data_IF_978847116556
#
_entry.id   IF_978847116556
#
_cell.length_a   1.000
_cell.length_b   1.000
_cell.length_c   1.000
_cell.angle_alpha   90.00
_cell.angle_beta   90.00
_cell.angle_gamma   90.00
#
_symmetry.space_group_name_H-M   'P 1'
#
loop_
_entity.id
_entity.type
_entity.pdbx_description
1 polymer ?
#
# COMPACT_ATOMS: atom_id res chain seq x y z
N UNK A 1 -16.14 28.13 26.07
CA UNK A 1 -15.84 27.04 27.02
C UNK A 1 -14.04 26.39 26.86
N UNK A 2 -13.92 26.28 25.33
CA UNK A 2 -12.79 26.15 24.80
C UNK A 2 -11.95 26.65 25.00
N UNK A 3 -12.13 27.88 24.57
CA UNK A 3 -10.75 29.50 24.95
C UNK A 3 -10.35 29.50 26.07
N UNK A 4 -11.24 28.94 27.32
CA UNK A 4 -10.44 28.90 28.54
C UNK A 4 -10.04 27.68 28.94
N UNK A 5 -10.65 26.50 28.43
CA UNK A 5 -10.09 25.24 28.88
C UNK A 5 -8.08 25.79 28.49
N UNK A 6 -8.23 26.04 26.69
CA UNK A 6 -6.62 26.26 26.34
C UNK A 6 -5.84 26.90 27.34
N UNK A 7 -6.51 27.75 27.71
CA UNK A 7 -6.15 28.64 28.64
C UNK A 7 -5.32 27.99 30.11
N UNK A 8 -5.88 27.55 30.77
CA UNK A 8 -5.83 26.54 31.44
C UNK A 8 -5.04 25.58 31.15
N UNK A 9 -4.81 24.99 30.11
CA UNK A 9 -4.00 24.21 29.49
C UNK A 9 -2.01 24.89 29.30
N UNK A 10 -2.50 25.81 28.82
CA UNK A 10 -1.55 26.83 28.47
C UNK A 10 -0.82 27.66 29.87
N UNK A 11 -1.54 27.74 30.66
CA UNK A 11 -0.66 27.83 31.99
C UNK A 11 -0.35 26.81 33.21
N UNK A 12 -0.57 25.03 32.98
CA UNK A 12 -0.22 24.19 33.14
C UNK A 12 0.99 24.24 33.20
N UNK A 13 2.34 23.89 34.50
CA UNK A 13 3.58 23.20 34.39
C UNK A 13 3.93 21.84 34.30
N UNK A 14 4.74 21.68 33.27
CA UNK A 14 5.04 20.02 33.63
C UNK A 14 6.04 19.87 32.66
N UNK A 15 7.02 19.28 32.70
CA UNK A 15 7.86 17.97 31.65
C UNK A 15 7.49 16.88 31.56
N UNK A 16 6.86 16.72 29.93
CA UNK A 16 7.56 15.43 29.36
C UNK A 16 5.90 14.58 30.19
N UNK A 17 4.66 15.23 30.05
CA UNK A 17 3.97 14.11 29.65
C UNK A 17 1.85 14.36 31.09
N UNK A 18 2.52 14.90 31.80
CA UNK A 18 2.21 15.21 33.19
C UNK A 18 2.38 16.77 33.27
N UNK A 19 0.66 17.45 32.73
CA UNK A 19 0.64 18.91 33.46
C UNK A 19 -0.30 18.98 34.44
N UNK A 20 0.29 19.38 35.13
CA UNK A 20 -0.65 19.81 37.10
C UNK A 20 -0.63 21.67 37.10
N UNK A 21 -1.98 21.36 37.60
CA UNK A 21 -2.31 23.06 37.86
C UNK A 21 -2.76 22.84 39.39
N UNK A 22 -1.62 23.86 39.62
CA UNK A 22 -2.08 24.23 41.19
C UNK A 22 -3.31 24.77 42.10
N UNK A 23 -3.53 24.54 43.04
CA UNK A 23 -4.33 24.64 43.69
C UNK A 23 -5.20 26.22 43.46
N UNK A 24 -3.72 27.48 43.36
CA UNK A 24 -3.79 28.60 43.65
C UNK A 24 -4.23 29.07 42.52
N UNK A 25 -3.79 28.24 41.44
CA UNK A 25 -4.34 28.85 39.46
C UNK A 25 -5.10 28.27 39.37
N UNK A 26 -6.13 27.32 40.08
CA UNK A 26 -7.49 26.83 39.65
C UNK A 26 -8.59 27.76 40.51
N UNK A 27 -8.13 28.33 41.66
CA UNK A 27 -8.66 29.23 42.76
C UNK A 27 -9.10 30.57 41.99
N UNK A 28 -8.17 31.04 41.09
CA UNK A 28 -7.99 32.02 40.00
C UNK A 28 -8.91 32.36 39.03
N UNK A 29 -9.45 31.11 39.02
CA UNK A 29 -10.28 31.37 37.66
C UNK A 29 -11.95 31.81 38.07
N UNK A 30 -12.25 33.18 37.16
CA UNK A 30 -13.89 33.33 37.36
C UNK A 30 -14.49 32.45 37.21
N UNK A 31 -15.27 32.07 37.44
CA UNK A 31 -16.65 31.19 37.46
C UNK A 31 -17.86 32.25 36.95
N UNK A 32 -18.55 32.13 35.73
CA UNK A 32 -19.96 32.97 35.86
C UNK A 32 -21.12 32.10 36.96
N UNK A 33 -21.53 32.78 37.62
CA UNK A 33 -22.53 31.95 38.31
C UNK A 33 -23.99 32.18 37.84
N UNK A 34 -24.74 32.00 37.24
CA UNK A 34 -26.01 32.54 37.13
C UNK A 34 -26.96 31.98 38.13
N UNK A 35 -28.02 32.69 38.08
CA UNK A 35 -28.92 32.20 39.53
C UNK A 35 -29.39 30.85 39.47
N UNK A 36 -29.84 30.01 40.72
CA UNK A 36 -30.25 28.19 41.27
C UNK A 36 -30.94 27.84 40.05
N UNK A 37 -31.59 28.68 39.46
CA UNK A 37 -33.00 28.40 38.84
C UNK A 37 -32.66 28.06 37.72
N UNK A 38 -31.49 29.02 37.16
CA UNK A 38 -30.72 28.75 35.25
C UNK A 38 -29.71 27.59 35.65
N UNK A 39 -28.93 27.85 36.73
CA UNK A 39 -28.14 26.66 36.78
C UNK A 39 -29.03 25.54 36.61
N UNK A 40 -29.53 25.08 37.61
CA UNK A 40 -30.99 24.10 37.48
C UNK A 40 -31.36 23.50 35.80
N UNK A 41 -31.40 24.24 35.38
CA UNK A 41 -31.99 24.12 33.81
C UNK A 41 -31.03 24.08 32.32
N UNK A 42 -29.98 24.63 32.88
CA UNK A 42 -28.60 24.34 31.89
C UNK A 42 -27.89 23.33 32.30
N UNK A 43 -27.56 22.37 33.82
CA UNK A 43 -27.29 21.30 34.22
C UNK A 43 -28.69 20.18 33.44
N UNK A 44 -29.95 20.41 33.36
CA UNK A 44 -30.75 19.06 33.01
C UNK A 44 -30.98 19.74 31.34
N UNK A 45 -30.41 20.52 30.73
CA UNK A 45 -30.10 20.49 29.11
C UNK A 45 -28.71 20.20 29.10
N UNK A 46 -27.81 20.15 29.50
CA UNK A 46 -26.90 19.93 29.05
C UNK A 46 -26.70 18.20 29.63
N UNK A 47 -27.26 17.29 30.33
CA UNK A 47 -27.80 16.26 30.70
C UNK A 47 -28.49 15.57 29.60
N UNK A 48 -29.71 16.05 29.48
CA UNK A 48 -30.01 16.13 27.94
C UNK A 48 -29.45 15.81 26.36
N UNK A 49 -28.84 16.62 26.18
CA UNK A 49 -27.99 16.57 24.97
C UNK A 49 -26.75 15.91 25.55
N UNK A 50 -25.96 15.49 26.57
CA UNK A 50 -25.03 14.22 26.29
C UNK A 50 -25.67 13.03 26.17
N UNK A 51 -27.05 12.70 26.99
CA UNK A 51 -27.83 11.23 26.59
C UNK A 51 -28.23 10.94 25.12
N UNK A 52 -28.37 12.54 24.62
CA UNK A 52 -28.42 12.47 22.93
C UNK A 52 -27.46 12.13 21.69
N UNK A 53 -26.28 12.44 22.77
CA UNK A 53 -25.03 12.48 22.06
C UNK A 53 -24.44 10.63 22.29
N UNK A 54 -24.49 10.20 23.63
CA UNK A 54 -24.27 8.95 23.62
C UNK A 54 -24.79 7.89 23.16
N UNK A 55 -26.36 8.11 22.81
CA UNK A 55 -27.46 7.06 22.00
C UNK A 55 -26.92 7.66 20.48
N UNK A 56 -26.63 8.75 20.07
CA UNK A 56 -25.73 8.58 18.25
C UNK A 56 -24.48 7.83 18.79
N UNK A 57 -23.85 7.42 19.45
CA UNK A 57 -22.52 6.99 19.54
C UNK A 57 -22.89 5.77 19.49
N UNK A 58 -23.36 5.18 19.78
CA UNK A 58 -24.35 3.78 20.39
C UNK A 58 -24.59 3.28 18.68
N UNK A 59 -25.33 4.23 18.26
CA UNK A 59 -26.41 4.05 16.66
C UNK A 59 -24.78 4.26 15.69
N UNK A 60 -23.88 4.70 15.54
CA UNK A 60 -22.63 5.04 14.45
C UNK A 60 -21.89 3.98 15.00
N UNK A 61 -21.74 3.09 16.16
CA UNK A 61 -21.13 1.96 16.44
C UNK A 61 -21.52 0.87 15.70
N UNK A 62 -22.88 0.76 15.96
CA UNK A 62 -23.85 -0.57 14.95
C UNK A 62 -23.76 -0.20 13.80
N UNK A 63 -23.99 0.96 13.34
CA UNK A 63 -24.28 1.03 12.06
C UNK A 63 -22.80 0.64 11.58
N UNK A 64 -21.75 0.94 12.09
CA UNK A 64 -20.40 0.67 11.86
C UNK A 64 -20.01 -1.10 11.45
N UNK A 65 -20.59 -1.67 12.72
CA UNK A 65 -20.44 -2.86 12.46
C UNK A 65 -20.92 -3.89 11.47
N UNK A 66 -22.08 -3.23 11.32
CA UNK A 66 -23.35 -4.12 10.47
C UNK A 66 -22.66 -3.80 8.58
N UNK A 67 -22.12 -2.66 8.78
CA UNK A 67 -21.24 -1.99 7.83
C UNK A 67 -20.24 -2.80 6.97
N UNK A 68 -19.20 -3.26 8.07
CA UNK A 68 -18.30 -3.84 8.22
C UNK A 68 -18.61 -5.75 8.16
N UNK A 69 -19.88 -6.09 8.79
CA UNK A 69 -19.97 -7.55 8.06
C UNK A 69 -20.58 -7.52 6.76
N UNK A 70 -21.32 -6.82 6.16
CA UNK A 70 -22.06 -6.65 4.71
C UNK A 70 -20.46 -6.36 3.89
N UNK A 71 -19.71 -5.60 4.06
CA UNK A 71 -18.34 -5.30 3.22
C UNK A 71 -17.28 -6.62 3.39
N UNK A 72 -17.55 -7.36 4.56
CA UNK A 72 -16.69 -8.76 4.57
C UNK A 72 -17.46 -10.06 3.51
N UNK A 73 -18.78 -9.81 3.60
CA UNK A 73 -19.62 -10.91 2.56
C UNK A 73 -19.80 -10.46 1.22
N UNK A 74 -19.50 -9.32 0.84
CA UNK A 74 -19.49 -8.81 -0.33
C UNK A 74 -18.63 -9.29 -0.59
N UNK A 75 -17.25 -9.16 -0.50
CA UNK A 75 -16.16 -9.30 -0.89
C UNK A 75 -15.77 -11.02 -0.48
N UNK A 76 -16.22 -11.74 0.02
CA UNK A 76 -16.08 -13.12 -0.33
C UNK A 76 -17.37 -14.10 -1.18
N UNK A 77 -18.26 -12.57 -1.21
CA UNK A 77 -19.36 -13.45 -2.72
C UNK A 77 -18.67 -12.88 -3.88
N UNK A 78 -17.76 -12.10 -4.22
CA UNK A 78 -16.80 -11.44 -4.97
C UNK A 78 -15.54 -12.52 -5.38
N UNK A 79 -15.13 -12.60 -3.99
CA UNK A 79 -13.97 -13.78 -4.49
C UNK A 79 -14.35 -15.19 -4.79
N UNK A 80 -15.55 -15.35 -4.10
CA UNK A 80 -16.10 -17.37 -4.91
C UNK A 80 -16.74 -16.67 -6.22
N UNK A 81 -17.16 -16.01 -6.91
CA UNK A 81 -17.77 -15.66 -8.04
C UNK A 81 -17.08 -13.96 -8.73
N UNK A 82 -15.91 -14.18 -9.64
CA UNK A 82 -15.61 -12.58 -9.79
C UNK A 82 -16.29 -12.22 -11.07
N UNK A 83 -17.66 -11.65 -11.11
CA UNK A 83 -18.36 -11.29 -12.01
C UNK A 83 -18.99 -9.80 -11.91
N UNK A 84 -19.41 -9.05 -13.05
CA UNK A 84 -19.32 -7.92 -13.52
C UNK A 84 -20.25 -7.91 -12.15
N UNK A 85 -21.75 -8.18 -12.17
CA UNK A 85 -22.60 -8.16 -11.31
C UNK A 85 -22.14 -7.90 -9.66
N UNK A 86 -21.13 -8.93 -9.32
CA UNK A 86 -20.47 -8.65 -7.62
C UNK A 86 -19.41 -7.46 -7.53
N UNK A 87 -19.16 -7.30 -8.39
CA UNK A 87 -18.07 -6.22 -8.40
C UNK A 87 -19.04 -4.77 -8.57
N UNK A 88 -20.05 -4.65 -8.98
CA UNK A 88 -20.76 -3.55 -8.82
C UNK A 88 -21.34 -3.58 -7.42
N UNK A 89 -21.99 -4.62 -6.68
CA UNK A 89 -22.29 -4.93 -5.60
C UNK A 89 -21.18 -4.23 -4.58
N UNK A 90 -19.82 -4.51 -4.58
CA UNK A 90 -18.77 -3.69 -3.64
C UNK A 90 -18.76 -2.22 -3.81
N UNK A 91 -19.26 -2.04 -5.13
CA UNK A 91 -19.32 -0.28 -5.31
C UNK A 91 -20.67 0.18 -4.61
N UNK A 92 -21.24 -0.37 -4.16
CA UNK A 92 -22.59 0.28 -4.13
C UNK A 92 -22.45 0.73 -2.45
N UNK A 93 -23.30 2.16 -2.59
CA UNK A 93 -22.67 3.23 -1.30
C UNK A 93 -23.54 2.31 -0.52
N UNK A 94 -24.05 1.60 0.46
CA UNK A 94 -24.16 1.35 0.95
C UNK A 94 -23.00 0.24 1.54
N UNK A 95 -21.77 -0.50 1.33
CA UNK A 95 -20.83 -0.70 1.57
C UNK A 95 -19.93 -0.25 2.00
N UNK A 96 -19.27 0.39 3.11
CA UNK A 96 -17.96 0.61 3.22
C UNK A 96 -17.01 -0.19 3.46
N UNK A 97 -16.67 -0.79 2.05
CA UNK A 97 -15.46 -1.64 1.52
C UNK A 97 -14.25 -0.90 1.49
N UNK A 98 -13.38 -0.59 2.32
CA UNK A 98 -12.07 0.26 2.61
C UNK A 98 -11.79 -0.28 1.08
N UNK A 99 -11.07 0.85 0.29
CA UNK A 99 -10.37 1.07 -0.98
C UNK A 99 -9.10 0.46 -0.83
N UNK A 100 -8.54 0.50 0.50
CA UNK A 100 -7.26 -0.73 0.61
C UNK A 100 -7.43 -2.20 0.45
N UNK A 101 -9.07 -2.49 1.12
CA UNK A 101 -9.32 -3.89 1.33
C UNK A 101 -9.67 -4.22 -0.61
N UNK A 102 -9.92 -3.27 -0.66
CA UNK A 102 -10.38 -3.55 -2.56
C UNK A 102 -9.38 -4.03 -3.58
N UNK A 103 -8.47 -3.14 -2.98
CA UNK A 103 -6.99 -2.93 -3.61
C UNK A 103 -6.56 -4.07 -3.49
N UNK A 104 -6.80 -4.84 -2.08
CA UNK A 104 -5.79 -6.36 -1.82
C UNK A 104 -6.53 -7.73 -2.23
N UNK A 105 -7.82 -7.64 -2.33
CA UNK A 105 -8.76 -8.59 -3.22
C UNK A 105 -8.52 -8.65 -4.58
N UNK A 106 -8.42 -7.18 -5.59
CA UNK A 106 -8.62 -8.10 -6.82
C UNK A 106 -6.64 -7.96 -6.93
N UNK A 107 -5.88 -8.07 -5.87
CA UNK A 107 -4.90 -8.42 -6.61
C UNK A 107 -4.17 -10.02 -6.34
N UNK A 108 -5.06 -10.17 -4.81
CA UNK A 108 -5.53 -11.42 -4.32
C UNK A 108 -6.06 -12.58 -6.04
N UNK A 109 -7.41 -12.11 -6.27
CA UNK A 109 -7.79 -12.61 -7.38
C UNK A 109 -7.05 -12.88 -8.40
N UNK A 110 -6.34 -12.11 -9.05
CA UNK A 110 -4.90 -11.67 -10.29
C UNK A 110 -4.32 -12.89 -9.81
N UNK A 111 -3.57 -12.68 -8.68
CA UNK A 111 -2.37 -14.11 -8.29
C UNK A 111 -3.07 -15.43 -8.54
N UNK A 112 -4.61 -15.64 -8.06
CA UNK A 112 -4.98 -16.70 -7.92
C UNK A 112 -5.81 -17.36 -9.58
N UNK A 113 -5.80 -16.22 -10.44
CA UNK A 113 -5.87 -16.77 -12.06
C UNK A 113 -7.59 -16.44 -11.93
N UNK A 114 -8.10 -15.84 -10.87
CA UNK A 114 -9.48 -15.70 -11.03
C UNK A 114 -10.35 -14.33 -11.20
N UNK A 115 -9.05 -13.32 -11.84
CA UNK A 115 -9.93 -11.68 -12.37
C UNK A 115 -10.25 -12.21 -13.54
N UNK A 116 -9.54 -13.03 -14.67
CA UNK A 116 -9.79 -12.77 -15.94
C UNK A 116 -10.34 -14.34 -16.25
N UNK A 117 -11.05 -14.48 -17.42
CA UNK A 117 -11.37 -15.83 -18.08
C UNK A 117 -10.14 -16.05 -18.93
N UNK A 118 -9.92 -17.54 -18.65
CA UNK A 118 -8.99 -18.38 -19.32
C UNK A 118 -9.29 -18.35 -21.03
N UNK A 119 -8.21 -17.95 -21.73
CA UNK A 119 -8.45 -18.67 -23.49
C UNK A 119 -7.90 -19.70 -23.79
N UNK A 120 -8.75 -20.84 -23.95
CA UNK A 120 -8.05 -22.19 -24.32
C UNK A 120 -6.86 -21.99 -25.46
N UNK A 121 -7.08 -20.88 -26.65
CA UNK A 121 -5.80 -20.55 -27.13
C UNK A 121 -4.88 -19.84 -26.88
N UNK A 122 -4.71 -19.49 -25.66
CA UNK A 122 -3.80 -18.74 -25.21
C UNK A 122 -2.30 -20.24 -24.99
N UNK A 123 -0.76 -19.70 -25.50
CA UNK A 123 0.42 -20.70 -25.74
C UNK A 123 0.39 -20.57 -23.79
N UNK A 124 0.25 -22.24 -23.45
CA UNK A 124 0.43 -22.30 -21.59
C UNK A 124 2.01 -21.51 -21.53
N UNK A 125 2.11 -21.61 -20.11
CA UNK A 125 2.97 -21.04 -19.79
C UNK A 125 4.88 -21.60 -19.78
N UNK A 126 4.72 -22.84 -19.64
CA UNK A 126 5.57 -23.93 -19.17
C UNK A 126 6.93 -23.69 -20.33
N UNK A 127 6.12 -24.19 -21.80
CA UNK A 127 7.06 -23.74 -22.80
C UNK A 127 8.24 -22.20 -22.65
N UNK A 128 7.24 -21.61 -22.28
CA UNK A 128 7.86 -19.68 -22.04
C UNK A 128 8.60 -19.91 -21.21
N UNK A 129 8.69 -20.51 -20.21
CA UNK A 129 9.59 -20.92 -19.02
C UNK A 129 10.67 -21.68 -19.34
N UNK A 130 10.36 -23.08 -20.13
CA UNK A 130 11.87 -23.34 -20.69
C UNK A 130 12.60 -22.45 -21.48
N UNK A 131 11.94 -22.17 -22.72
CA UNK A 131 12.97 -21.20 -23.60
C UNK A 131 13.98 -20.41 -22.17
N UNK A 132 13.18 -19.62 -21.27
CA UNK A 132 14.21 -18.37 -20.47
C UNK A 132 15.11 -19.37 -20.16
N UNK A 133 15.21 -20.57 -19.52
CA UNK A 133 16.20 -21.59 -18.44
C UNK A 133 16.77 -22.13 -19.84
N UNK A 134 16.71 -22.56 -20.73
CA UNK A 134 17.96 -22.59 -21.48
C UNK A 134 18.66 -21.79 -22.44
N UNK A 135 18.04 -19.81 -22.72
CA UNK A 135 18.92 -19.16 -23.08
C UNK A 135 19.82 -18.81 -21.46
N UNK A 136 19.76 -19.23 -20.40
CA UNK A 136 20.57 -18.93 -19.96
C UNK A 136 22.01 -19.79 -19.79
N UNK A 137 20.96 -20.85 -19.39
CA UNK A 137 22.30 -22.65 -19.49
C UNK A 137 23.02 -22.47 -20.30
N UNK A 138 23.17 -21.18 -21.57
CA UNK A 138 24.22 -21.31 -22.50
C UNK A 138 25.51 -20.39 -22.44
N UNK A 139 25.67 -19.85 -20.59
CA UNK A 139 26.83 -18.89 -20.34
C UNK A 139 26.77 -19.64 -19.08
N UNK A 140 27.88 -20.51 -18.88
CA UNK A 140 28.39 -21.17 -17.83
C UNK A 140 29.23 -20.38 -16.72
N UNK A 141 28.39 -19.23 -16.08
CA UNK A 141 29.22 -18.59 -15.04
C UNK A 141 28.26 -18.58 -13.58
N UNK A 142 27.29 -19.30 -13.74
CA UNK A 142 25.97 -19.43 -12.70
C UNK A 142 25.95 -20.89 -12.51
N UNK A 143 27.10 -21.29 -11.01
CA UNK A 143 26.68 -22.62 -10.89
C UNK A 143 25.55 -22.34 -9.81
N UNK A 144 24.02 -22.27 -9.67
CA UNK A 144 23.23 -22.76 -8.78
C UNK A 144 21.87 -22.80 -9.83
N UNK A 145 21.62 -23.45 -11.11
CA UNK A 145 20.73 -23.36 -11.81
C UNK A 145 20.79 -25.48 -11.06
N UNK A 146 19.75 -25.56 -10.24
CA UNK A 146 19.42 -26.94 -9.82
C UNK A 146 18.34 -26.50 -10.25
N UNK A 147 17.76 -27.91 -11.26
CA UNK A 147 16.45 -28.61 -11.46
C UNK A 147 14.89 -27.29 -11.26
N UNK A 148 14.55 -27.43 -12.32
CA UNK A 148 12.95 -26.82 -12.45
C UNK A 148 12.17 -28.20 -11.79
N UNK A 149 12.52 -27.57 -10.30
CA UNK A 149 12.08 -28.33 -9.02
C UNK A 149 10.27 -27.39 -8.36
N UNK A 150 9.51 -27.82 -9.63
CA UNK A 150 7.79 -27.21 -9.70
C UNK A 150 7.39 -28.01 -8.44
N UNK A 151 8.13 -29.13 -7.40
CA UNK A 151 7.35 -29.15 -6.06
C UNK A 151 7.03 -28.33 -4.97
N UNK A 152 7.40 -27.27 -5.37
CA UNK A 152 6.78 -25.73 -4.19
C UNK A 152 5.08 -26.24 -4.68
N UNK A 153 4.22 -25.92 -3.31
CA UNK A 153 3.23 -26.31 -3.57
C UNK A 153 2.61 -24.73 -2.88
N UNK A 154 1.99 -23.99 -4.08
CA UNK A 154 1.29 -22.91 -3.49
C UNK A 154 0.10 -22.58 -2.47
N UNK A 155 0.12 -21.86 -1.90
CA UNK A 155 -1.63 -21.91 -0.78
C UNK A 155 -2.49 -21.89 -1.23
N UNK A 156 -2.76 -22.07 -2.90
CA UNK A 156 -4.15 -22.27 -3.54
C UNK A 156 -3.66 -23.00 -5.09
N UNK A 157 -4.39 -23.04 -5.63
CA UNK A 157 -4.92 -23.69 -6.56
C UNK A 157 -5.00 -22.81 -7.78
N UNK A 158 -3.86 -23.42 -9.34
CA UNK A 158 -3.72 -22.65 -10.11
C UNK A 158 -4.30 -23.21 -11.39
N UNK A 159 -5.36 -22.04 -12.09
CA UNK A 159 -5.76 -22.48 -13.45
C UNK A 159 -4.88 -23.71 -14.00
N UNK A 160 -5.95 -24.23 -15.40
CA UNK A 160 -4.92 -24.74 -16.51
C UNK A 160 -4.39 -23.60 -17.52
N UNK A 161 -2.71 -24.30 -17.46
CA UNK A 161 -1.84 -23.43 -18.62
C UNK A 161 -0.92 -22.72 -17.32
N UNK A 162 -1.13 -22.07 -16.54
CA UNK A 162 0.17 -21.53 -15.72
C UNK A 162 1.00 -22.57 -14.92
N UNK A 163 1.89 -21.92 -14.58
CA UNK A 163 3.08 -22.53 -13.89
C UNK A 163 3.59 -22.16 -13.27
N UNK A 164 4.47 -22.84 -12.57
CA UNK A 164 5.36 -22.16 -11.06
C UNK A 164 6.48 -21.87 -11.26
N UNK A 165 7.10 -20.73 -11.17
CA UNK A 165 8.56 -20.55 -11.34
C UNK A 165 8.98 -19.70 -10.16
N UNK A 166 10.68 -19.80 -9.71
CA UNK A 166 10.96 -18.75 -8.84
C UNK A 166 11.70 -17.65 -9.41
N UNK A 167 11.21 -16.99 -8.85
CA UNK A 167 11.68 -15.42 -9.18
C UNK A 167 12.92 -15.82 -10.24
N UNK A 168 14.14 -16.05 -9.50
CA UNK A 168 15.38 -15.77 -9.80
C UNK A 168 15.17 -16.60 -10.92
N UNK A 169 14.61 -17.61 -11.32
CA UNK A 169 14.53 -18.32 -12.89
C UNK A 169 13.42 -17.72 -13.93
N UNK A 170 13.26 -16.32 -13.68
CA UNK A 170 12.64 -15.28 -14.91
C UNK A 170 13.30 -14.17 -15.01
N UNK A 171 14.29 -14.17 -14.65
CA UNK A 171 15.03 -12.84 -14.91
C UNK A 171 15.63 -12.80 -16.22
N UNK A 172 16.70 -11.43 -16.19
CA UNK A 172 17.22 -11.41 -17.84
C UNK A 172 18.64 -11.85 -17.30
N UNK A 173 19.34 -12.23 -18.70
CA UNK A 173 20.34 -12.77 -18.68
C UNK A 173 21.22 -12.28 -18.15
N UNK A 174 22.71 -12.73 -17.34
CA UNK A 174 23.50 -11.58 -16.95
C UNK A 174 23.40 -10.51 -15.84
N UNK A 175 21.88 -10.70 -15.24
CA UNK A 175 21.60 -9.22 -15.06
C UNK A 175 20.60 -9.81 -13.86
N UNK A 176 21.03 -10.51 -12.14
CA UNK A 176 20.60 -10.58 -11.26
C UNK A 176 19.84 -9.99 -10.04
N UNK A 177 19.03 -10.15 -9.29
CA UNK A 177 18.44 -9.38 -8.15
C UNK A 177 19.26 -8.55 -7.63
N UNK A 178 19.01 -7.14 -7.47
CA UNK A 178 20.49 -6.41 -6.37
C UNK A 178 19.78 -5.36 -5.70
N UNK A 179 20.96 -4.99 -4.32
CA UNK A 179 20.58 -3.70 -4.21
C UNK A 179 21.18 -2.72 -5.12
N UNK A 180 20.89 -1.22 -4.78
CA UNK A 180 21.72 -0.54 -4.95
C UNK A 180 23.16 0.26 -4.27
N UNK A 181 23.61 1.67 -4.42
CA UNK A 181 24.02 2.44 -4.11
C UNK A 181 23.94 2.44 -2.21
N UNK A 182 25.25 1.96 -1.68
CA UNK A 182 25.41 1.58 -0.13
C UNK A 182 25.07 3.08 0.68
N UNK A 183 26.39 3.53 0.48
CA UNK A 183 26.62 5.17 1.35
C UNK A 183 26.41 6.18 -0.39
N UNK A 184 25.13 7.09 -0.29
CA UNK A 184 25.01 8.13 -1.19
C UNK A 184 25.81 9.14 -1.67
N UNK A 185 27.07 9.40 -0.15
CA UNK A 185 27.52 10.72 -0.29
C UNK A 185 27.24 11.58 0.07
N UNK A 186 28.20 12.92 -0.36
CA UNK A 186 27.00 14.34 -0.84
C UNK A 186 26.60 14.23 -1.94
N UNK A 187 25.91 15.03 -2.10
CA UNK A 187 24.84 15.51 -3.64
C UNK A 187 25.91 16.29 -4.48
N UNK A 188 26.70 15.57 -5.22
CA UNK A 188 27.39 16.41 -6.19
C UNK A 188 26.34 18.12 -6.59
N UNK A 189 27.19 19.21 -6.95
CA UNK A 189 26.43 20.54 -7.58
C UNK A 189 26.48 20.44 -8.80
N UNK A 190 27.47 20.19 -9.30
CA UNK A 190 27.37 19.67 -11.01
C UNK A 190 26.97 18.45 -11.51
N UNK A 191 26.58 18.19 -12.54
CA UNK A 191 26.85 16.70 -12.95
C UNK A 191 26.31 15.24 -11.90
N UNK A 192 25.69 14.62 -12.61
CA UNK A 192 25.64 13.53 -11.74
C UNK A 192 24.27 12.62 -12.31
N UNK A 193 24.28 11.00 -12.00
CA UNK A 193 23.66 10.31 -11.59
C UNK A 193 22.10 10.45 -10.79
N UNK A 194 20.98 10.70 -11.36
CA UNK A 194 19.82 10.18 -10.38
C UNK A 194 19.92 8.75 -9.27
N UNK A 195 19.19 9.03 -8.25
CA UNK A 195 19.75 7.96 -7.35
C UNK A 195 18.06 7.54 -6.74
N UNK A 196 17.26 6.95 -7.30
CA UNK A 196 15.74 6.17 -6.66
C UNK A 196 16.48 5.71 -5.25
N UNK A 197 15.23 6.28 -4.15
CA UNK A 197 15.32 6.16 -2.93
C UNK A 197 13.95 5.65 -2.33
N UNK A 198 13.83 4.17 -1.55
CA UNK A 198 12.68 3.85 -0.96
C UNK A 198 11.29 5.50 -1.09
N UNK A 199 12.08 6.38 -0.83
CA UNK A 199 10.92 7.45 -0.54
C UNK A 199 10.24 7.65 -1.97
N UNK A 200 11.02 7.37 -3.21
CA UNK A 200 10.50 7.58 -4.34
C UNK A 200 9.51 6.26 -4.85
N UNK A 201 9.87 5.05 -4.48
CA UNK A 201 9.11 4.12 -5.04
C UNK A 201 7.82 3.97 -3.94
N UNK A 202 6.93 4.29 -4.80
CA UNK A 202 5.58 4.23 -4.44
C UNK A 202 5.04 2.71 -4.59
N UNK A 203 4.00 2.39 -3.78
CA UNK A 203 2.47 1.50 -4.82
C UNK A 203 2.48 1.87 -5.88
N UNK A 204 2.98 0.86 -6.92
CA UNK A 204 2.64 1.20 -8.30
C UNK A 204 3.16 2.44 -8.97
N UNK A 205 3.88 3.04 -8.51
CA UNK A 205 4.18 4.20 -8.93
C UNK A 205 5.90 4.97 -8.24
N UNK A 206 6.50 5.52 -9.30
CA UNK A 206 7.86 6.32 -9.02
C UNK A 206 7.21 8.17 -8.75
N UNK A 207 7.96 8.43 -7.69
CA UNK A 207 7.25 10.04 -7.23
C UNK A 207 8.89 10.01 -7.40
N UNK A 208 9.65 11.42 -8.16
CA UNK A 208 10.89 11.37 -8.53
C UNK A 208 10.75 13.03 -7.53
N UNK A 209 9.97 13.25 -6.43
CA UNK A 209 9.81 14.54 -5.72
C UNK A 209 11.11 14.13 -4.86
N UNK A 210 12.02 14.85 -4.50
CA UNK A 210 13.27 14.84 -3.32
C UNK A 210 14.31 13.91 -4.20
N UNK A 211 14.22 13.43 -5.56
CA UNK A 211 15.32 12.76 -5.60
C UNK A 211 16.76 13.24 -5.52
N UNK A 212 17.20 12.54 -4.90
CA UNK A 212 18.66 12.64 -5.23
C UNK A 212 20.16 12.05 -6.17
N UNK A 213 20.87 13.07 -6.31
CA UNK A 213 21.87 12.55 -7.50
C UNK A 213 23.26 11.85 -6.50
N UNK A 214 23.75 10.99 -7.11
CA UNK A 214 25.69 10.66 -6.74
C UNK A 214 26.43 10.98 -8.03
N UNK A 215 27.82 11.44 -7.54
CA UNK A 215 28.56 11.11 -8.45
C UNK A 215 28.84 10.16 -10.02
N UNK A 216 29.09 9.93 -10.86
CA UNK A 216 29.09 9.39 -11.98
C UNK A 216 30.08 8.17 -11.87
N UNK A 217 31.64 8.83 -10.81
CA UNK A 217 32.21 7.76 -10.33
C UNK A 217 31.71 6.47 -9.57
N UNK A 218 30.39 6.98 -8.68
CA UNK A 218 30.05 6.30 -7.35
C UNK A 218 28.78 5.07 -8.95
N UNK A 219 27.70 5.65 -9.29
CA UNK A 219 27.46 5.32 -9.98
C UNK A 219 27.84 4.18 -11.05
N UNK A 220 28.80 4.25 -10.96
CA UNK A 220 29.81 3.28 -12.32
C UNK A 220 30.12 1.93 -11.44
N UNK A 221 30.69 2.09 -10.24
CA UNK A 221 31.02 1.24 -8.99
C UNK A 221 29.83 0.18 -8.73
N UNK A 222 28.31 0.28 -9.00
CA UNK A 222 27.41 0.04 -9.07
C UNK A 222 26.74 -0.17 -10.51
N UNK A 223 27.35 -0.43 -11.10
CA UNK A 223 27.09 -0.51 -12.49
C UNK A 223 25.77 -1.13 -12.90
N UNK A 224 25.88 -2.42 -12.13
CA UNK A 224 25.01 -3.66 -12.30
C UNK A 224 23.28 -3.31 -11.68
N UNK A 225 23.57 -1.61 -10.90
CA UNK A 225 21.87 -1.51 -11.00
C UNK A 225 21.52 -0.21 -11.15
N UNK A 226 22.16 0.15 -12.28
CA UNK A 226 21.99 1.02 -13.48
C UNK A 226 20.49 0.68 -14.43
N UNK A 227 19.66 1.44 -14.37
CA UNK A 227 18.22 0.66 -14.68
C UNK A 227 18.43 1.36 -16.36
N UNK A 228 17.80 0.19 -16.68
CA UNK A 228 17.69 0.13 -18.29
C UNK A 228 16.18 0.43 -18.43
N UNK A 229 15.30 0.34 -17.53
CA UNK A 229 13.42 0.38 -18.13
C UNK A 229 12.99 -0.83 -18.37
N UNK A 230 12.11 -1.03 -17.69
CA UNK A 230 11.29 -2.43 -17.66
C UNK A 230 11.32 -3.21 -16.23
N UNK A 231 12.32 -2.86 -15.39
CA UNK A 231 12.72 -3.35 -14.48
C UNK A 231 11.76 -3.26 -12.93
N UNK A 232 11.73 -4.32 -12.28
CA UNK A 232 10.52 -4.14 -11.05
C UNK A 232 11.47 -4.09 -9.77
N UNK A 233 10.67 -2.27 -9.26
CA UNK A 233 11.68 -1.69 -7.84
C UNK A 233 10.74 -2.53 -6.64
N UNK A 234 11.47 -3.05 -6.00
CA UNK A 234 10.72 -3.27 -4.33
C UNK A 234 11.64 -2.75 -3.25
N UNK A 235 10.68 -1.92 -2.59
CA UNK A 235 11.42 -1.47 -1.48
C UNK A 235 11.45 -2.66 -0.23
N UNK A 236 12.96 -2.87 0.14
CA UNK A 236 13.76 -3.75 0.92
C UNK A 236 13.89 -3.52 2.34
N UNK A 237 13.99 -1.71 2.48
CA UNK A 237 14.25 -1.35 3.86
C UNK A 237 13.73 0.22 4.00
N UNK A 238 13.42 0.42 5.35
CA UNK A 238 12.52 1.88 5.51
C UNK A 238 10.79 1.45 4.84
N UNK A 239 10.56 2.06 4.05
CA UNK A 239 8.97 2.35 3.70
C UNK A 239 8.56 1.25 3.04
N UNK A 240 8.58 -0.23 3.78
CA UNK A 240 7.68 -1.52 2.88
C UNK A 240 6.23 -1.71 2.06
N UNK A 241 6.42 -1.84 1.41
CA UNK A 241 5.51 -2.09 0.38
C UNK A 241 5.41 -0.84 -0.78
N UNK A 242 6.06 -0.33 -0.99
CA UNK A 242 7.00 0.02 -2.21
C UNK A 242 7.18 -0.39 -3.43
N UNK A 243 6.07 -0.67 -4.26
CA UNK A 243 6.95 -1.25 -5.87
C UNK A 243 6.52 -0.79 -7.03
N UNK A 244 7.54 -0.76 -7.88
CA UNK A 244 6.71 0.34 -9.05
C UNK A 244 7.66 -0.68 -10.30
N UNK A 245 7.16 -0.18 -11.46
CA UNK A 245 8.50 -0.77 -12.42
C UNK A 245 8.86 0.46 -13.42
N UNK A 246 10.07 0.44 -13.22
CA UNK A 246 11.00 1.70 -14.08
C UNK A 246 10.35 2.03 -15.31
N UNK A 247 9.89 2.71 -16.04
CA UNK A 247 9.63 3.56 -17.21
C UNK A 247 10.87 3.95 -17.81
N UNK A 248 11.01 4.18 -19.28
CA UNK A 248 12.04 3.87 -20.32
C UNK A 248 12.80 5.48 -19.67
N UNK A 249 11.55 6.51 -19.38
CA UNK A 249 12.10 7.91 -19.33
C UNK A 249 13.62 7.75 -17.94
N UNK A 250 13.45 6.99 -17.17
CA UNK A 250 14.56 6.88 -16.21
C UNK A 250 16.13 5.55 -16.40
N UNK A 251 15.73 5.33 -17.50
CA UNK A 251 17.11 4.54 -18.40
C UNK A 251 18.00 5.75 -17.84
N UNK A 252 18.91 4.80 -17.06
CA UNK A 252 20.35 5.73 -17.12
C UNK A 252 20.48 6.51 -15.20
N UNK A 253 19.20 5.99 -14.55
CA UNK A 253 18.84 6.35 -13.23
C UNK A 253 19.77 5.17 -12.22
N UNK A 254 19.99 5.43 -10.83
CA UNK A 254 20.47 4.46 -10.12
C UNK A 254 19.57 3.70 -9.18
N UNK A 255 19.46 3.02 -8.21
CA UNK A 255 18.32 2.49 -6.67
C UNK A 255 19.91 2.83 -6.17
N UNK A 256 18.98 3.34 -4.63
CA UNK A 256 20.09 2.80 -3.25
C UNK A 256 19.61 1.86 -2.59
N UNK A 257 20.38 1.33 -1.54
CA UNK A 257 20.82 0.29 -0.97
C UNK A 257 19.34 -0.12 -0.54
N UNK A 258 18.37 0.88 -0.10
CA UNK A 258 16.88 0.47 0.30
C UNK A 258 15.85 0.30 -0.21
N UNK A 259 16.38 -0.33 -1.70
CA UNK A 259 15.61 -0.64 -2.86
C UNK A 259 16.39 -1.79 -3.48
N UNK A 260 15.48 -2.63 -4.00
CA UNK A 260 16.11 -4.08 -4.26
C UNK A 260 15.48 -4.04 -6.31
N UNK A 261 16.28 -3.94 -7.10
CA UNK A 261 16.01 -4.00 -8.48
C UNK A 261 16.02 -5.51 -9.08
N UNK A 262 14.50 -6.00 -10.00
CA UNK A 262 14.48 -7.23 -9.99
C UNK A 262 14.35 -6.74 -11.85
N UNK A 263 15.36 -7.72 -12.93
CA UNK A 263 15.14 -7.38 -14.66
C UNK A 263 14.89 -8.40 -14.48
N UNK A 264 13.17 -8.48 -15.10
CA UNK A 264 12.57 -9.25 -15.23
C UNK A 264 12.41 -9.36 -16.84
N UNK A 265 12.76 -11.17 -17.39
CA UNK A 265 12.80 -11.23 -18.89
C UNK A 265 11.88 -10.66 -19.70
N UNK A 266 12.31 -10.42 -20.72
CA UNK A 266 11.05 -9.44 -22.31
C UNK A 266 9.94 -10.62 -22.38
N UNK A 267 10.27 -12.05 -22.17
CA UNK A 267 8.61 -12.95 -22.28
C UNK A 267 8.19 -12.84 -21.42
N UNK A 268 8.11 -12.29 -20.05
CA UNK A 268 7.44 -12.45 -19.04
C UNK A 268 7.61 -10.84 -18.92
N UNK A 269 5.85 -10.14 -18.68
CA UNK A 269 5.38 -8.92 -17.92
C UNK A 269 5.81 -8.39 -16.80
N UNK A 270 6.90 -7.56 -17.21
CA UNK A 270 7.20 -6.37 -15.77
C UNK A 270 6.33 -6.13 -14.55
N UNK A 271 4.78 -5.52 -15.83
CA UNK A 271 3.63 -5.13 -14.91
C UNK A 271 2.84 -6.17 -14.02
N UNK A 272 2.80 -7.64 -14.59
CA UNK A 272 2.19 -8.85 -14.04
C UNK A 272 3.07 -9.03 -12.38
N UNK A 273 4.31 -8.78 -12.71
CA UNK A 273 4.82 -9.20 -12.08
C UNK A 273 5.04 -7.92 -10.26
N UNK A 274 4.65 -6.89 -11.02
CA UNK A 274 4.46 -5.83 -10.45
C UNK A 274 3.28 -6.15 -9.23
N UNK A 275 2.71 -6.70 -9.92
CA UNK A 275 1.36 -7.35 -8.94
C UNK A 275 0.94 -8.21 -8.25
N UNK A 276 2.11 -9.29 -8.60
CA UNK A 276 2.55 -10.32 -7.58
C UNK A 276 2.88 -9.38 -6.80
N UNK A 277 4.26 -9.24 -6.82
CA UNK A 277 4.93 -8.46 -5.64
C UNK A 277 3.89 -7.40 -4.75
N UNK A 278 2.99 -6.97 -5.12
CA UNK A 278 2.22 -6.12 -4.50
C UNK A 278 1.13 -6.68 -3.69
N UNK A 279 0.56 -7.92 -4.66
CA UNK A 279 -0.51 -8.89 -3.73
C UNK A 279 0.08 -9.03 -2.54
N UNK A 280 -1.17 -10.06 -1.59
CA UNK A 280 -1.11 -9.95 -0.13
C UNK A 280 -0.32 -11.24 -0.16
N UNK A 281 -0.17 -12.22 -1.39
CA UNK A 281 0.33 -13.19 -1.28
C UNK A 281 1.76 -13.31 -1.04
N UNK A 282 2.49 -11.97 -1.91
CA UNK A 282 3.77 -11.89 -1.54
C UNK A 282 3.86 -11.27 -0.16
N UNK A 283 3.52 -9.99 -0.23
CA UNK A 283 3.84 -8.83 1.04
C UNK A 283 3.72 -9.82 2.36
N UNK A 284 2.76 -11.11 3.09
CA UNK A 284 2.62 -11.02 3.60
C UNK A 284 3.53 -12.35 4.34
N UNK A 285 4.63 -13.06 2.79
CA UNK A 285 5.76 -13.53 3.67
C UNK A 285 7.07 -12.92 3.55
N UNK A 286 6.97 -11.77 2.64
CA UNK A 286 8.15 -10.78 3.20
C UNK A 286 7.93 -10.22 4.41
N UNK A 287 6.58 -10.32 4.71
CA UNK A 287 6.50 -9.93 6.43
C UNK A 287 6.95 -10.88 7.52
N UNK A 288 6.13 -12.18 7.25
CA UNK A 288 7.05 -12.90 7.89
C UNK A 288 7.95 -13.56 8.43
N UNK A 289 8.78 -13.46 7.10
CA UNK A 289 10.30 -13.45 6.99
C UNK A 289 11.15 -12.61 7.77
N UNK A 290 10.45 -10.62 7.86
CA UNK A 290 11.08 -10.17 8.67
C UNK A 290 10.72 -9.67 9.99
N UNK A 291 9.56 -10.75 10.65
CA UNK A 291 9.38 -11.06 11.77
C UNK A 291 10.63 -11.49 12.49
N UNK A 292 10.85 -12.92 11.88
CA UNK A 292 11.60 -13.73 12.68
C UNK A 292 13.29 -13.22 12.58
N UNK A 293 13.65 -12.11 12.19
CA UNK A 293 14.91 -11.88 12.13
C UNK A 293 15.02 -10.47 12.75
N UNK A 294 15.81 -10.55 13.72
CA UNK A 294 16.35 -8.89 14.22
C UNK A 294 17.28 -7.95 13.50
N UNK A 295 16.33 -7.08 12.89
CA UNK A 295 16.46 -6.23 11.98
C UNK A 295 17.76 -5.97 10.36
N UNK A 296 17.48 -6.97 9.99
CA UNK A 296 18.14 -7.45 8.66
C UNK A 296 17.17 -7.18 7.49
N UNK A 297 17.29 -6.09 6.32
CA UNK A 297 16.47 -5.77 5.82
C UNK A 297 15.79 -6.99 4.74
N UNK A 298 14.99 -6.77 3.75
CA UNK A 298 14.62 -8.58 2.57
C UNK A 298 15.73 -9.02 1.82
N UNK A 299 16.23 -10.43 2.65
CA UNK A 299 17.36 -11.28 1.74
C UNK A 299 16.94 -11.27 0.04
N UNK A 300 17.81 -10.66 -0.11
CA UNK A 300 17.97 -11.48 -2.10
C UNK A 300 18.04 -12.52 -2.24
N UNK A 301 18.12 -13.30 -1.16
CA UNK A 301 17.97 -15.06 -1.63
C UNK A 301 16.81 -15.51 -1.16
N UNK A 302 15.68 -14.85 -0.38
CA UNK A 302 14.42 -14.96 0.14
C UNK A 302 13.68 -14.99 -1.84
N UNK A 303 14.15 -13.36 -2.29
CA UNK A 303 13.53 -12.90 -3.57
C UNK A 303 13.57 -14.00 -4.38
N UNK A 304 14.67 -14.76 -4.59
CA UNK A 304 15.40 -15.84 -5.74
C UNK A 304 14.57 -16.97 -5.50
N UNK A 305 14.45 -17.08 -4.14
CA UNK A 305 13.31 -18.51 -4.12
C UNK A 305 11.55 -18.41 -4.32
N UNK A 306 11.52 -17.53 -4.57
CA UNK A 306 9.86 -16.46 -3.75
C UNK A 306 9.31 -17.45 -5.00
N UNK A 307 8.39 -18.28 -5.02
CA UNK A 307 7.57 -18.82 -6.08
C UNK A 307 6.34 -17.77 -6.90
N UNK A 308 6.35 -17.37 -7.80
CA UNK A 308 5.48 -17.22 -8.48
C UNK A 308 4.65 -17.63 -9.54
N UNK A 309 3.24 -17.81 -9.59
CA UNK A 309 2.41 -18.19 -10.31
C UNK A 309 2.38 -17.26 -12.03
N UNK A 310 2.66 -18.14 -12.82
CA UNK A 310 2.99 -17.58 -14.49
C UNK A 310 1.55 -18.32 -14.98
N UNK A 311 0.93 -17.44 -15.45
CA UNK A 311 0.05 -17.50 -16.36
C UNK A 311 0.28 -17.25 -17.91
N UNK A 312 -0.19 -17.62 -18.93
CA UNK A 312 -0.06 -17.68 -20.47
C UNK A 312 0.61 -16.29 -20.26
N UNK A 313 1.59 -15.37 -21.27
CA UNK A 313 1.58 -14.11 -21.83
C UNK A 313 0.36 -13.28 -22.00
N UNK A 314 -0.39 -13.62 -22.94
CA UNK A 314 -1.61 -13.07 -23.47
C UNK A 314 -2.48 -12.44 -21.94
N UNK A 315 -2.89 -14.17 -21.21
CA UNK A 315 -3.25 -13.91 -20.15
C UNK A 315 -2.81 -13.10 -19.05
N UNK A 316 -1.51 -13.10 -19.23
CA UNK A 316 -0.51 -11.48 -18.22
C UNK A 316 -0.87 -9.90 -18.69
N UNK A 317 -1.01 -10.10 -19.77
CA UNK A 317 -1.72 -8.92 -20.61
C UNK A 317 -3.18 -8.29 -19.75
N UNK A 318 -4.19 -9.25 -20.38
CA UNK A 318 -5.80 -9.27 -19.75
C UNK A 318 -5.81 -8.91 -18.13
N UNK A 319 -5.29 -9.98 -17.42
CA UNK A 319 -4.92 -9.79 -15.69
C UNK A 319 -4.31 -7.86 -15.79
N UNK A 320 -3.26 -7.53 -16.27
CA UNK A 320 -2.54 -6.13 -16.01
C UNK A 320 -4.03 -5.43 -16.35
N UNK A 321 -4.44 -5.22 -17.90
CA UNK A 321 -5.35 -4.21 -18.52
C UNK A 321 -6.66 -4.33 -17.45
N UNK A 322 -7.14 -5.19 -16.70
CA UNK A 322 -8.49 -5.83 -15.87
C UNK A 322 -7.59 -4.75 -14.52
N UNK A 323 -7.00 -5.39 -13.88
CA UNK A 323 -5.94 -4.66 -12.88
C UNK A 323 -6.54 -2.81 -12.93
N UNK A 324 -5.52 -2.50 -14.10
CA UNK A 324 -5.58 -1.23 -14.05
C UNK A 324 -6.89 -0.23 -13.89
N UNK A 325 -7.95 -1.13 -14.88
CA UNK A 325 -9.31 -0.44 -14.83
C UNK A 325 -9.99 -0.63 -13.35
N UNK A 326 -9.98 -1.77 -12.95
CA UNK A 326 -10.21 -1.77 -11.65
C UNK A 326 -9.46 -0.83 -10.33
N UNK A 327 -8.29 -0.62 -10.61
CA UNK A 327 -7.81 0.40 -9.65
C UNK A 327 -8.16 1.55 -9.99
N UNK A 328 -8.51 2.19 -10.99
CA UNK A 328 -8.88 3.59 -11.56
C UNK A 328 -10.19 3.44 -10.56
N UNK A 329 -11.04 2.52 -11.15
CA UNK A 329 -12.14 2.77 -9.74
C UNK A 329 -12.50 3.03 -7.98
N UNK A 330 -11.21 1.90 -8.00
CA UNK A 330 -10.95 2.24 -6.69
C UNK A 330 -10.71 3.69 -6.20
N UNK A 331 -9.74 4.09 -6.78
CA UNK A 331 -8.99 5.22 -6.67
C UNK A 331 -9.83 6.70 -7.07
N UNK A 332 -10.90 6.59 -7.56
CA UNK A 332 -12.16 7.10 -8.08
C UNK A 332 -13.13 7.41 -6.80
N UNK A 333 -13.01 5.85 -6.26
CA UNK A 333 -14.42 5.77 -4.85
C UNK A 333 -13.82 6.45 -3.51
N UNK A 334 -12.45 6.49 -3.97
CA UNK A 334 -11.65 6.60 -2.44
C UNK A 334 -11.55 8.33 -2.13
N UNK A 335 -11.48 8.92 -3.41
CA UNK A 335 -11.30 10.33 -3.73
C UNK A 335 -13.10 10.65 -3.13
N UNK A 336 -13.96 10.14 -3.88
CA UNK A 336 -15.41 10.25 -3.49
C UNK A 336 -15.56 10.23 -2.40
N UNK A 337 -14.69 9.48 -1.48
CA UNK A 337 -15.43 8.94 0.22
C UNK A 337 -14.82 10.17 0.58
N UNK A 338 -13.19 10.71 0.46
CA UNK A 338 -12.65 11.59 1.26
C UNK A 338 -13.32 13.17 1.07
N UNK A 339 -13.59 13.58 -0.23
CA UNK A 339 -14.69 14.40 -0.36
C UNK A 339 -16.12 14.38 -0.02
N UNK A 340 -16.30 13.52 0.11
CA UNK A 340 -17.95 13.56 1.23
C UNK A 340 -17.84 13.42 2.82
N UNK A 341 -16.10 12.97 3.31
CA UNK A 341 -15.88 13.38 4.71
C UNK A 341 -15.57 14.99 5.10
N UNK A 342 -15.11 15.50 4.16
CA UNK A 342 -14.28 16.45 4.23
C UNK A 342 -15.59 17.73 4.01
N UNK A 343 -16.80 16.76 3.49
CA UNK A 343 -18.27 17.81 3.07
C UNK A 343 -18.85 17.81 4.88
N UNK A 344 -18.91 16.54 4.97
CA UNK A 344 -19.44 16.39 5.90
C UNK A 344 -18.97 17.00 7.83
N UNK A 345 -17.73 17.11 7.11
CA UNK A 345 -16.75 17.98 8.41
C UNK A 345 -17.11 19.74 8.39
N UNK A 346 -17.28 19.98 7.18
CA UNK A 346 -17.66 21.72 7.57
C UNK A 346 -19.15 21.82 7.88
N UNK A 347 -20.07 20.99 7.33
CA UNK A 347 -21.39 20.86 7.77
C UNK A 347 -21.56 20.89 8.77
N UNK A 348 -20.55 20.17 9.52
CA UNK A 348 -20.93 20.04 10.88
C UNK A 348 -20.23 21.31 11.78
N UNK A 349 -19.35 21.86 11.30
CA UNK A 349 -18.24 22.85 11.58
C UNK A 349 -19.32 24.03 11.52
N UNK A 350 -20.03 24.03 10.47
CA UNK A 350 -21.09 25.24 10.49
C UNK A 350 -22.32 25.01 11.20
N UNK A 351 -22.89 24.40 11.38
CA UNK A 351 -23.82 23.89 12.22
C UNK A 351 -23.21 24.03 13.80
N UNK A 352 -22.17 23.86 14.45
CA UNK A 352 -21.90 24.23 15.85
C UNK A 352 -21.60 25.78 15.92
N UNK A 353 -21.21 26.34 15.09
CA UNK A 353 -20.93 28.18 14.99
C UNK A 353 -22.09 28.59 14.58
N UNK A 354 -22.93 28.05 13.99
CA UNK A 354 -24.77 28.75 14.15
C UNK A 354 -25.18 28.76 15.17
N UNK A 355 -24.98 27.15 15.90
CA UNK A 355 -25.70 27.08 17.52
C UNK A 355 -24.92 28.10 18.51
N UNK A 356 -23.63 28.51 18.41
CA UNK A 356 -22.83 29.51 19.09
C UNK A 356 -22.88 30.72 19.04
N UNK A 357 -23.51 30.90 17.89
CA UNK A 357 -24.11 32.55 17.61
C UNK A 357 -25.19 33.06 18.58
N UNK A 358 -25.97 32.07 18.50
CA UNK A 358 -27.64 32.60 19.51
C UNK A 358 -27.67 33.31 20.56
N UNK A 359 -27.54 34.35 21.11
CA UNK A 359 -27.08 35.19 21.81
C UNK A 359 -28.54 34.79 22.74
N UNK A 360 -27.95 34.53 24.05
CA UNK A 360 -29.22 34.29 25.31
C UNK A 360 -29.93 35.06 25.58
N UNK A 361 -31.08 34.80 25.67
CA UNK A 361 -32.37 36.04 26.17
C UNK A 361 -31.87 36.57 26.82
#
# INVERSE_FOLDING_TARGET
VNARLDEMILRAHGAVGLRHITKGKLESIPLPLPPIAEQKRIVAKVDELMAMCDQLEVQLNEREAKRATLSHAALARFTAAPTTANLELLFHESFAVSPSNLRKTILTLAVQGKLVRQEPTDEPAEPVLRRIVTQDSSDKTTRDSESCDTSGSLPFGLPDGWSVSRLGSILQPRRGISYGVIKLGPEPIENGVYVLRCSNVRFRKIDLCGIRKVTEELSSEYGRTVLEGGEVLINVRGTLGGCAVVPQSLRGYNIAREVAMIPIHKEISPWYILNVVASPYFQDRVDENLRGIAYEGLNLGLLREFQIPIPPLAEQHRIVSKIDQLMALVDKLEAQLTASRSAAEKLMDAAVAELTKVPCP
#
